data_IF_087657261048
#
_entry.id   IF_087657261048
#
_cell.length_a   1.000
_cell.length_b   1.000
_cell.length_c   1.000
_cell.angle_alpha   90.00
_cell.angle_beta   90.00
_cell.angle_gamma   90.00
#
_symmetry.space_group_name_H-M   'P 1'
#
loop_
_entity.id
_entity.type
_entity.pdbx_description
1 polymer ?
#
# COMPACT_ATOMS: atom_id res chain seq x y z
N UNK A 1 -1.19 28.33 -8.85
CA UNK A 1 -0.10 26.89 -8.96
C UNK A 1 0.01 25.90 -7.81
N UNK A 2 0.03 24.85 -8.25
CA UNK A 2 0.15 24.03 -7.28
C UNK A 2 1.21 24.26 -6.31
N UNK A 3 0.91 23.83 -5.02
CA UNK A 3 2.08 24.40 -3.53
C UNK A 3 2.58 22.96 -3.85
N UNK A 4 4.18 23.20 -4.04
CA UNK A 4 5.27 22.11 -3.57
C UNK A 4 5.70 21.59 -1.76
N UNK A 5 6.35 20.75 -1.80
CA UNK A 5 6.73 20.14 -0.39
C UNK A 5 7.67 21.92 0.13
N UNK A 6 8.29 22.13 -0.35
CA UNK A 6 9.28 23.70 -0.01
C UNK A 6 8.07 24.73 0.56
N UNK A 7 7.14 24.87 -0.59
CA UNK A 7 6.04 25.89 0.17
C UNK A 7 5.36 25.26 1.33
N UNK A 8 4.97 24.13 1.13
CA UNK A 8 4.32 23.30 2.63
C UNK A 8 5.61 23.43 3.91
N UNK A 9 6.72 23.34 3.82
CA UNK A 9 8.11 23.88 4.47
C UNK A 9 8.07 24.75 5.27
N UNK A 10 7.54 25.93 4.60
CA UNK A 10 7.77 27.10 4.98
C UNK A 10 6.39 27.31 5.39
N UNK A 11 5.17 26.84 5.40
CA UNK A 11 4.01 27.05 6.11
C UNK A 11 3.98 26.65 7.70
N UNK A 12 3.11 27.92 8.27
CA UNK A 12 3.35 27.36 10.08
C UNK A 12 2.05 25.97 9.94
N UNK A 13 1.80 25.25 10.80
CA UNK A 13 0.91 24.43 11.10
C UNK A 13 -0.44 24.81 10.65
N UNK A 14 -1.19 25.64 11.14
CA UNK A 14 -2.26 25.93 11.27
C UNK A 14 -2.80 26.84 9.56
N UNK A 15 -1.60 27.44 8.96
CA UNK A 15 -1.57 27.65 7.58
C UNK A 15 -1.48 26.87 6.72
N UNK A 16 -0.87 25.63 7.05
CA UNK A 16 -1.34 24.16 6.25
C UNK A 16 -2.34 23.37 5.83
N UNK A 17 -2.71 23.94 7.64
CA UNK A 17 -4.42 22.57 7.51
C UNK A 17 -4.96 23.85 7.21
N UNK A 18 -5.38 25.07 7.10
CA UNK A 18 -6.29 25.99 6.47
C UNK A 18 -6.78 25.69 4.61
N UNK A 19 -5.63 24.62 4.29
CA UNK A 19 -5.98 24.65 3.07
C UNK A 19 -7.00 23.77 2.21
N UNK A 20 -7.99 24.39 1.11
CA UNK A 20 -8.46 22.99 0.86
C UNK A 20 -8.25 21.92 0.90
N UNK A 21 -9.11 20.91 1.13
CA UNK A 21 -9.15 19.61 0.74
C UNK A 21 -8.34 18.74 -0.41
N UNK A 22 -8.83 19.48 -1.39
CA UNK A 22 -7.99 19.01 -2.41
C UNK A 22 -6.19 18.97 -2.66
N UNK A 23 -5.86 20.52 -2.01
CA UNK A 23 -4.77 20.98 -1.93
C UNK A 23 -3.71 20.08 -1.08
N UNK A 24 -4.06 19.85 -0.07
CA UNK A 24 -4.47 18.65 0.89
C UNK A 24 -3.41 17.17 0.70
N UNK A 25 -4.27 16.77 0.17
CA UNK A 25 -4.86 15.34 -0.85
C UNK A 25 -3.66 15.46 -1.67
N UNK A 26 -3.58 16.13 -2.63
CA UNK A 26 -2.11 16.20 -3.38
C UNK A 26 -1.19 16.67 -3.11
N UNK A 27 -1.10 17.19 -2.11
CA UNK A 27 0.12 17.78 -1.08
C UNK A 27 0.78 16.04 0.20
N UNK A 28 -0.48 15.11 -0.02
CA UNK A 28 -0.01 14.00 0.83
C UNK A 28 0.78 13.19 -0.64
N UNK A 29 0.12 13.11 -1.56
CA UNK A 29 0.87 12.38 -2.66
C UNK A 29 2.18 12.64 -2.75
N UNK A 30 2.46 14.29 -2.90
CA UNK A 30 3.91 14.18 -2.88
C UNK A 30 4.43 14.12 -1.49
N UNK A 31 4.19 14.37 -0.28
CA UNK A 31 4.92 13.72 0.92
C UNK A 31 5.18 12.24 0.84
N UNK A 32 3.82 11.18 0.10
CA UNK A 32 4.61 9.91 -0.03
C UNK A 32 5.11 9.44 -1.20
N UNK A 33 5.21 10.21 -1.90
CA UNK A 33 6.26 9.70 -3.04
C UNK A 33 7.54 10.30 -2.30
N UNK A 34 7.48 11.20 -1.69
CA UNK A 34 9.56 11.32 -0.85
C UNK A 34 9.87 11.08 -0.39
N UNK A 35 8.54 10.33 0.20
CA UNK A 35 9.27 9.11 1.60
C UNK A 35 9.74 7.55 1.57
N UNK A 36 9.21 7.49 -0.33
CA UNK A 36 9.74 6.03 -0.51
C UNK A 36 11.60 6.59 -1.25
N UNK A 37 11.99 5.33 -0.31
CA UNK A 37 13.62 5.26 -0.88
C UNK A 37 13.98 4.05 -1.09
N UNK A 38 15.61 4.35 -1.71
CA UNK A 38 16.44 3.36 -2.21
C UNK A 38 17.54 3.38 -2.16
N UNK A 39 18.20 1.98 -0.97
CA UNK A 39 19.07 2.27 -0.38
C UNK A 39 20.49 2.83 -0.96
N UNK A 40 20.30 2.35 -2.48
CA UNK A 40 21.70 2.14 -3.06
C UNK A 40 21.22 2.89 -5.18
N UNK A 41 22.09 3.08 -5.58
CA UNK A 41 21.76 3.60 -6.77
C UNK A 41 21.88 2.68 -7.92
N UNK A 42 21.90 1.20 -7.61
CA UNK A 42 22.07 0.36 -8.10
C UNK A 42 20.91 -0.59 -8.48
N UNK A 43 20.63 -0.78 -9.87
CA UNK A 43 19.65 -1.58 -10.37
C UNK A 43 19.37 -2.87 -10.15
N UNK A 44 18.41 -3.18 -9.73
CA UNK A 44 18.23 -4.43 -9.14
C UNK A 44 17.10 -5.27 -9.60
N UNK A 45 17.73 -6.26 -9.82
CA UNK A 45 16.93 -7.34 -10.99
C UNK A 45 15.19 -7.43 -10.18
N UNK A 46 14.72 -6.72 -9.27
CA UNK A 46 13.52 -6.70 -8.70
C UNK A 46 13.57 -5.39 -8.62
N UNK A 47 14.15 -4.49 -9.32
CA UNK A 47 13.14 -3.31 -9.80
C UNK A 47 11.97 -3.10 -10.26
N UNK A 48 11.23 -1.99 -8.98
CA UNK A 48 9.75 -1.85 -9.47
C UNK A 48 8.67 -2.88 -8.78
N UNK A 49 9.65 -3.39 -8.19
CA UNK A 49 8.63 -4.48 -7.14
C UNK A 49 8.47 -3.64 -5.62
N UNK A 50 9.42 -2.92 -4.92
CA UNK A 50 9.22 -2.51 -3.79
C UNK A 50 10.42 -1.31 -3.49
N UNK A 51 9.91 -0.16 -2.57
CA UNK A 51 10.95 1.06 -2.06
C UNK A 51 11.43 -0.19 -1.06
N UNK A 52 13.04 0.72 -0.65
CA UNK A 52 13.36 0.04 0.45
C UNK A 52 13.53 0.27 1.81
N UNK A 53 13.25 1.42 1.80
CA UNK A 53 12.45 2.16 2.89
C UNK A 53 11.46 3.59 3.10
N UNK A 54 10.59 3.39 3.72
CA UNK A 54 9.62 4.64 3.73
C UNK A 54 9.69 5.22 4.99
N UNK A 55 10.31 6.67 4.46
CA UNK A 55 10.36 8.00 5.81
C UNK A 55 8.97 8.52 6.06
N UNK A 56 8.40 7.84 7.22
CA UNK A 56 6.93 8.61 7.52
C UNK A 56 7.50 10.11 8.23
N UNK A 57 7.45 10.83 7.38
CA UNK A 57 7.41 12.36 8.29
C UNK A 57 6.51 13.15 8.65
N UNK A 58 6.36 12.67 10.19
CA UNK A 58 5.45 13.25 10.69
C UNK A 58 5.00 14.26 10.33
N UNK A 59 5.98 15.56 10.59
CA UNK A 59 5.72 16.72 10.49
C UNK A 59 4.88 16.85 9.14
N UNK A 60 5.41 16.96 8.35
CA UNK A 60 4.41 17.10 7.10
C UNK A 60 3.35 16.47 7.05
N UNK A 61 2.90 14.87 7.56
CA UNK A 61 1.55 14.55 7.62
C UNK A 61 0.98 15.31 8.28
N UNK A 62 1.09 15.90 9.40
CA UNK A 62 0.65 16.72 10.31
C UNK A 62 -0.08 17.70 9.52
N UNK A 63 1.10 18.46 8.67
CA UNK A 63 0.27 19.54 8.23
C UNK A 63 -0.44 19.42 7.30
N UNK A 64 -0.80 18.32 6.57
CA UNK A 64 -1.80 17.80 5.20
C UNK A 64 -2.96 16.99 6.65
N UNK A 65 -3.05 17.20 7.86
CA UNK A 65 -3.83 16.32 8.30
C UNK A 65 -4.14 14.71 7.60
N UNK A 66 -2.80 14.06 7.22
CA UNK A 66 -2.70 12.97 6.99
C UNK A 66 -3.57 11.86 8.26
N UNK A 67 -3.87 10.73 7.71
CA UNK A 67 -4.53 9.31 8.53
C UNK A 67 -3.83 8.56 7.98
N UNK A 68 -3.45 7.88 9.01
CA UNK A 68 -2.72 6.50 8.75
C UNK A 68 -3.82 5.36 8.15
N UNK A 69 -4.42 4.57 7.57
CA UNK A 69 -5.14 3.47 7.44
C UNK A 69 -4.72 2.41 7.17
N UNK A 70 -4.75 1.28 8.39
CA UNK A 70 -4.34 0.09 8.67
C UNK A 70 -5.28 -1.16 8.34
N UNK A 71 -5.29 -2.32 6.81
CA UNK A 71 -6.20 -2.95 6.92
C UNK A 71 -5.89 -3.93 7.73
N UNK A 72 -6.96 -4.50 8.04
CA UNK A 72 -6.54 -5.67 8.84
C UNK A 72 -6.12 -7.33 8.01
N UNK A 73 -4.89 -8.34 8.47
CA UNK A 73 -5.23 -9.67 7.48
C UNK A 73 -5.90 -9.70 7.10
N UNK A 74 -5.82 -10.17 5.34
CA UNK A 74 -7.03 -10.40 4.36
C UNK A 74 -6.54 -11.28 3.05
N UNK A 75 -7.34 -12.60 3.19
CA UNK A 75 -7.27 -13.77 2.07
C UNK A 75 -7.72 -13.36 1.00
N UNK A 76 -8.02 -14.32 0.16
CA UNK A 76 -8.57 -14.29 -1.05
C UNK A 76 -10.26 -15.17 -0.73
N UNK A 77 -10.63 -15.61 0.79
CA UNK A 77 -11.86 -15.85 1.14
C UNK A 77 -12.85 -14.94 1.04
N UNK A 78 -14.06 -15.48 0.69
CA UNK A 78 -15.78 -14.81 0.92
C UNK A 78 -16.01 -14.82 2.17
N UNK A 79 -17.05 -14.27 2.03
CA UNK A 79 -18.11 -14.13 3.31
C UNK A 79 -18.78 -15.29 4.13
N UNK A 80 -18.55 -16.71 3.15
CA UNK A 80 -18.72 -18.22 3.46
C UNK A 80 -17.53 -18.62 4.20
N UNK A 81 -16.45 -17.94 3.97
CA UNK A 81 -15.22 -18.53 4.46
C UNK A 81 -14.32 -18.83 3.46
N UNK A 82 -14.81 -19.51 1.54
CA UNK A 82 -14.80 -20.23 1.11
C UNK A 82 -13.35 -19.54 0.15
N UNK A 83 -12.71 -20.04 -0.35
CA UNK A 83 -11.62 -19.29 -1.24
C UNK A 83 -12.69 -18.86 -2.69
N UNK A 84 -12.56 -17.80 -2.92
CA UNK A 84 -12.43 -16.80 -4.04
C UNK A 84 -11.56 -17.34 -5.66
N UNK A 85 -11.64 -18.18 -5.96
CA UNK A 85 -10.90 -18.70 -7.51
C UNK A 85 -10.48 -20.06 -6.78
N UNK A 86 -10.60 -20.61 -8.34
CA UNK A 86 -10.44 -22.14 -8.47
C UNK A 86 -8.76 -22.54 -8.54
N UNK A 87 -7.68 -21.27 -8.76
CA UNK A 87 -6.47 -21.51 -8.70
C UNK A 87 -5.53 -20.04 -7.85
N UNK A 88 -4.24 -20.70 -7.87
CA UNK A 88 -3.65 -19.96 -6.89
C UNK A 88 -3.83 -17.96 -7.72
N UNK A 89 -3.38 -17.82 -8.95
CA UNK A 89 -3.65 -16.44 -9.83
C UNK A 89 -4.92 -15.73 -9.46
N UNK A 90 -6.14 -16.54 -9.62
CA UNK A 90 -7.69 -16.45 -9.12
C UNK A 90 -7.70 -15.93 -7.66
N UNK A 91 -7.15 -16.69 -6.57
CA UNK A 91 -6.83 -16.24 -5.65
C UNK A 91 -5.95 -15.04 -4.99
N UNK A 92 -5.40 -14.97 -5.77
CA UNK A 92 -4.16 -13.82 -5.50
C UNK A 92 -4.82 -12.23 -6.03
N UNK A 93 -5.68 -12.47 -6.86
CA UNK A 93 -6.48 -11.18 -7.57
C UNK A 93 -7.62 -11.20 -6.57
N UNK A 94 -8.51 -12.31 -6.16
CA UNK A 94 -9.49 -11.85 -5.00
C UNK A 94 -8.66 -11.42 -3.61
N UNK A 95 -7.59 -11.87 -3.42
CA UNK A 95 -6.92 -11.22 -2.39
C UNK A 95 -6.72 -9.70 -2.39
N UNK A 96 -5.75 -9.51 -3.31
CA UNK A 96 -5.87 -7.97 -3.89
C UNK A 96 -7.20 -7.08 -3.74
N UNK A 97 -8.22 -7.74 -4.66
CA UNK A 97 -9.94 -6.47 -4.87
C UNK A 97 -10.60 -6.97 -3.28
N UNK A 98 -9.99 -7.91 -2.38
CA UNK A 98 -10.86 -7.67 -0.85
C UNK A 98 -9.78 -6.61 -0.19
N UNK A 99 -8.63 -6.52 -0.33
CA UNK A 99 -8.06 -5.06 0.11
C UNK A 99 -8.29 -3.60 -0.39
N UNK A 100 -8.64 -3.91 -1.28
CA UNK A 100 -9.17 -2.74 -2.46
C UNK A 100 -10.34 -2.06 -1.67
N UNK A 101 -11.45 -3.04 -1.64
CA UNK A 101 -12.65 -2.52 -0.53
C UNK A 101 -12.60 -2.26 0.52
N UNK A 102 -11.32 -2.26 0.87
CA UNK A 102 -11.31 -1.64 2.51
C UNK A 102 -10.49 -0.41 1.90
N UNK A 103 -9.83 -0.19 1.27
CA UNK A 103 -8.82 1.06 1.11
C UNK A 103 -10.23 1.88 0.61
N UNK A 104 -10.83 1.53 -0.17
CA UNK A 104 -11.48 2.46 -0.92
C UNK A 104 -12.99 2.83 -0.11
N UNK A 105 -13.19 1.76 0.95
CA UNK A 105 -13.99 2.15 2.04
C UNK A 105 -13.12 2.97 2.69
N UNK A 106 -12.29 3.27 3.20
CA UNK A 106 -11.56 4.41 4.03
C UNK A 106 -10.85 5.34 3.21
N UNK A 107 -11.27 5.53 2.10
CA UNK A 107 -11.00 6.59 1.69
C UNK A 107 -9.58 7.34 0.77
N UNK A 108 -9.20 5.82 0.71
CA UNK A 108 -8.05 5.85 0.12
C UNK A 108 -7.47 4.96 -0.91
N UNK A 109 -6.67 4.09 -1.75
CA UNK A 109 -6.05 3.56 -2.85
C UNK A 109 -4.60 2.83 -2.63
N UNK A 110 -4.58 1.86 -3.44
CA UNK A 110 -3.12 1.42 -3.44
C UNK A 110 -1.71 2.06 -4.44
N UNK A 111 -2.34 3.13 -4.30
CA UNK A 111 -1.47 4.57 -4.83
C UNK A 111 -0.74 4.64 -3.64
N UNK A 112 -1.74 5.25 -2.83
CA UNK A 112 -1.00 5.53 -1.30
C UNK A 112 -0.25 4.41 -0.14
N UNK A 113 -0.79 2.65 -0.79
CA UNK A 113 -0.12 2.08 0.13
C UNK A 113 1.39 2.22 0.33
N UNK A 114 2.29 2.25 1.45
CA UNK A 114 3.64 2.71 1.82
C UNK A 114 4.45 1.38 2.11
N UNK A 115 3.88 0.24 2.98
CA UNK A 115 3.76 -1.21 3.48
C UNK A 115 2.68 -1.76 3.01
N UNK A 116 3.68 -3.17 2.52
CA UNK A 116 2.73 -4.26 2.48
C UNK A 116 3.95 -5.81 2.47
N UNK A 117 2.42 -6.18 3.49
CA UNK A 117 4.06 -8.13 4.05
C UNK A 117 2.33 -9.23 3.66
N UNK A 118 3.24 -9.91 2.35
CA UNK A 118 2.38 -10.87 1.84
C UNK A 118 2.69 -12.64 2.60
N UNK A 119 1.77 -13.43 2.56
CA UNK A 119 2.26 -14.73 2.70
C UNK A 119 1.67 -15.51 2.00
N UNK A 120 2.31 -16.52 0.94
CA UNK A 120 2.00 -17.26 0.33
C UNK A 120 2.39 -18.79 0.60
N UNK A 121 1.64 -19.72 0.48
CA UNK A 121 1.53 -20.49 1.01
C UNK A 121 2.21 -22.11 -0.25
N UNK A 122 2.89 -21.19 -1.61
CA UNK A 122 3.53 -21.50 -2.46
C UNK A 122 4.67 -20.80 -3.42
N UNK A 123 6.09 -20.54 -3.11
CA UNK A 123 6.77 -19.93 -3.32
C UNK A 123 7.40 -20.51 -4.87
N UNK A 124 6.94 -21.23 -5.20
CA UNK A 124 7.25 -21.88 -6.71
C UNK A 124 6.71 -20.38 -7.79
N UNK A 125 5.43 -20.22 -7.12
CA UNK A 125 4.53 -19.40 -8.21
C UNK A 125 5.31 -17.34 -7.72
N UNK A 126 6.05 -17.54 -7.95
CA UNK A 126 6.60 -16.19 -7.30
C UNK A 126 6.84 -14.93 -8.53
N UNK A 127 6.45 -16.08 -9.45
CA UNK A 127 6.39 -14.98 -10.84
C UNK A 127 5.01 -15.01 -11.21
N UNK A 128 4.20 -15.51 -10.84
CA UNK A 128 2.92 -15.55 -10.65
C UNK A 128 1.98 -14.33 -10.00
N UNK A 129 2.97 -14.11 -8.79
CA UNK A 129 2.42 -13.29 -7.80
C UNK A 129 3.22 -12.20 -8.06
N UNK A 130 4.14 -11.67 -8.71
CA UNK A 130 4.43 -10.37 -9.04
C UNK A 130 3.43 -10.07 -10.03
N UNK A 131 3.28 -10.93 -11.28
CA UNK A 131 2.28 -10.35 -12.23
C UNK A 131 1.39 -9.82 -11.39
N UNK A 132 0.38 -10.48 -10.67
CA UNK A 132 -0.72 -10.38 -10.40
C UNK A 132 -0.69 -8.64 -9.57
N UNK A 133 0.82 -8.92 -8.52
CA UNK A 133 0.87 -8.32 -7.86
C UNK A 133 0.40 -6.42 -8.39
N UNK A 134 1.72 -6.45 -9.78
CA UNK A 134 1.46 -5.26 -10.90
C UNK A 134 0.38 -4.73 -11.32
N UNK A 135 -0.97 -5.29 -11.55
CA UNK A 135 -2.16 -5.33 -11.64
C UNK A 135 -2.82 -4.05 -10.43
N UNK A 136 -2.28 -4.11 -9.08
CA UNK A 136 -2.80 -3.74 -8.60
C UNK A 136 -1.90 -2.31 -7.44
N UNK A 137 -0.57 -2.51 -7.52
CA UNK A 137 0.39 -1.05 -7.16
C UNK A 137 0.83 -0.64 -8.29
N UNK A 138 0.31 0.37 -8.46
CA UNK A 138 1.50 1.32 -9.32
C UNK A 138 2.40 1.64 -8.86
N UNK A 139 3.00 2.52 -7.47
CA UNK A 139 3.95 2.64 -6.48
C UNK A 139 4.24 1.81 -5.94
N UNK A 140 5.58 0.92 -5.97
CA UNK A 140 6.15 0.02 -4.81
C UNK A 140 6.28 0.87 -3.82
N UNK A 141 5.11 -0.05 -2.79
CA UNK A 141 5.86 0.68 -1.38
C UNK A 141 6.84 -0.41 -0.70
N UNK A 142 7.29 -0.04 0.11
CA UNK A 142 8.04 -1.60 1.31
C UNK A 142 7.07 -2.80 1.16
N UNK A 143 7.95 -3.98 1.12
CA UNK A 143 7.68 -5.20 0.47
C UNK A 143 8.02 -6.26 1.32
N UNK A 144 7.16 -6.82 1.54
CA UNK A 144 8.05 -8.50 2.25
C UNK A 144 6.91 -9.49 1.82
N UNK A 145 7.35 -10.73 0.82
CA UNK A 145 6.86 -11.82 1.01
C UNK A 145 6.93 -12.84 1.61
N UNK A 146 6.60 -13.80 1.73
CA UNK A 146 6.62 -14.63 2.57
C UNK A 146 6.07 -16.15 2.39
N UNK A 147 7.14 -17.16 2.53
CA UNK A 147 6.57 -18.56 2.23
C UNK A 147 5.83 -19.53 3.19
N UNK A 148 4.72 -19.78 3.43
CA UNK A 148 4.41 -20.42 4.75
C UNK A 148 3.61 -21.86 4.33
N UNK A 149 3.54 -22.49 5.45
CA UNK A 149 3.17 -23.74 5.34
C UNK A 149 1.91 -24.30 5.51
N UNK A 150 0.84 -23.19 6.15
CA UNK A 150 -0.48 -22.84 5.97
C UNK A 150 -0.49 -21.60 6.28
N UNK A 151 -2.40 -21.08 6.10
CA UNK A 151 -2.87 -20.06 6.19
C UNK A 151 -4.01 -20.51 7.20
N UNK A 152 -5.14 -19.38 7.65
CA UNK A 152 -5.99 -19.81 8.29
C UNK A 152 -7.05 -20.78 7.91
N UNK A 153 -7.09 -21.40 6.47
CA UNK A 153 -7.47 -22.06 6.27
C UNK A 153 -6.63 -23.17 5.26
N UNK A 154 -6.71 -24.42 4.92
CA UNK A 154 -5.93 -24.94 3.78
C UNK A 154 -6.12 -24.88 2.61
N UNK A 155 -7.38 -24.61 2.03
CA UNK A 155 -7.16 -24.03 0.73
C UNK A 155 -6.65 -22.40 0.16
N UNK A 156 -6.77 -21.76 1.20
CA UNK A 156 -6.29 -20.57 0.81
C UNK A 156 -4.56 -20.61 0.39
N UNK A 157 -4.38 -19.64 -0.81
CA UNK A 157 -2.90 -19.43 -1.21
C UNK A 157 -2.31 -18.57 -0.90
N UNK A 158 -3.05 -17.53 -0.12
CA UNK A 158 -2.27 -15.67 -0.09
C UNK A 158 -3.05 -14.92 1.07
N UNK A 159 -2.50 -14.65 1.82
CA UNK A 159 -2.64 -13.58 2.93
C UNK A 159 -2.18 -12.22 2.79
N UNK A 160 -2.46 -11.21 3.26
CA UNK A 160 -1.86 -9.95 2.69
C UNK A 160 -2.62 -9.84 4.56
N UNK A 161 -1.35 -9.10 5.39
CA UNK A 161 -1.24 -9.10 6.32
C UNK A 161 -1.27 -7.98 7.67
N UNK A 162 -0.23 -7.08 6.21
CA UNK A 162 0.05 -5.93 6.70
C UNK A 162 -0.50 -5.00 5.11
N UNK A 163 -1.00 -4.13 5.54
CA UNK A 163 -1.53 -3.02 4.25
C UNK A 163 -1.32 -1.25 5.27
N UNK A 164 -0.52 -0.75 4.80
CA UNK A 164 -0.58 0.53 5.58
C UNK A 164 -0.59 1.42 4.15
N UNK A 165 -1.79 2.45 4.18
CA UNK A 165 -2.08 3.48 3.65
C UNK A 165 -1.98 5.05 4.25
N UNK A 166 -2.31 5.89 3.53
CA UNK A 166 -2.63 6.82 3.75
C UNK A 166 -4.12 7.83 3.27
N UNK A 167 -4.28 8.68 4.02
CA UNK A 167 -5.29 9.77 3.06
C UNK A 167 -5.10 11.35 3.76
N UNK A 168 -5.94 12.05 3.69
CA UNK A 168 -6.58 13.31 4.48
C UNK A 168 -7.27 13.16 5.22
N UNK A 169 -7.53 13.82 6.23
CA UNK A 169 -8.98 14.42 7.29
C UNK A 169 -9.80 15.55 5.88
N UNK A 170 -11.29 15.12 6.20
CA UNK A 170 -11.92 15.99 5.38
C UNK A 170 -12.01 17.48 6.42
#
# INVERSE_FOLDING_TARGET
MPYSLTDLDGMSLEAAQALPFEERDRLLDLIIAAGRGQSTDVVSYRTGLYADYFEEDLTRMLKVKAIKVLCRGTTSSGFDGLPVGENDEEQYRACFRHVKTHLDAAKTSFSRVVTLIVFLTNMDNWLLFNEVYREFIPNPPCRAVIGTTGLAQKPLAIEIVECIAYRVAE
#
